data_IF_665440321397
#
_entry.id   IF_665440321397
#
_cell.length_a   1.000
_cell.length_b   1.000
_cell.length_c   1.000
_cell.angle_alpha   90.00
_cell.angle_beta   90.00
_cell.angle_gamma   90.00
#
_symmetry.space_group_name_H-M   'P 1'
#
loop_
_entity.id
_entity.type
_entity.pdbx_description
1 polymer ?
#
# COMPACT_ATOMS: atom_id res chain seq x y z
N UNK A 1 0.22 -2.79 11.21
CA UNK A 1 0.45 -4.06 10.57
C UNK A 1 1.53 -4.14 9.22
N UNK A 2 1.88 -2.32 9.04
CA UNK A 2 2.56 -2.14 7.83
C UNK A 2 3.49 -0.89 8.08
N UNK A 3 4.41 -1.15 7.13
CA UNK A 3 6.15 -0.16 7.70
C UNK A 3 6.87 -0.75 7.88
N UNK A 4 6.79 -1.93 7.48
CA UNK A 4 8.21 -3.34 7.35
C UNK A 4 9.24 -2.87 6.69
N UNK A 5 8.73 -2.14 5.36
CA UNK A 5 9.95 -2.52 4.20
C UNK A 5 10.30 -0.97 3.87
N UNK A 6 11.17 -0.59 4.52
CA UNK A 6 12.21 0.71 4.16
C UNK A 6 13.30 0.76 4.11
N UNK A 7 13.32 1.77 2.75
CA UNK A 7 15.01 1.38 2.28
C UNK A 7 15.81 2.46 3.57
N UNK A 8 17.17 1.71 3.52
CA UNK A 8 18.44 2.09 4.31
C UNK A 8 18.88 2.98 3.71
N UNK A 9 19.44 4.34 4.22
CA UNK A 9 19.55 5.66 3.15
C UNK A 9 21.23 5.15 3.13
N UNK A 10 21.86 4.73 3.98
CA UNK A 10 23.09 4.54 4.51
C UNK A 10 23.33 3.37 3.42
N UNK A 11 22.66 2.61 2.69
CA UNK A 11 22.71 1.39 1.63
C UNK A 11 22.83 1.51 0.49
N UNK A 12 22.01 2.38 0.27
CA UNK A 12 21.92 3.13 -1.20
C UNK A 12 22.70 3.80 -1.87
N UNK A 13 22.72 3.56 -2.80
CA UNK A 13 23.58 4.93 -3.98
C UNK A 13 22.79 6.08 -4.20
N UNK A 14 23.45 7.37 -4.07
CA UNK A 14 22.70 8.53 -3.89
C UNK A 14 21.12 9.00 -5.01
N UNK A 15 21.79 8.12 -6.17
CA UNK A 15 20.62 7.70 -7.33
C UNK A 15 19.32 7.43 -7.38
N UNK A 16 19.99 5.47 -6.65
CA UNK A 16 18.35 4.70 -6.14
C UNK A 16 17.76 5.73 -4.69
N UNK A 17 18.25 6.04 -4.00
CA UNK A 17 17.76 6.83 -2.61
C UNK A 17 16.96 8.10 -3.21
N UNK A 18 17.08 8.81 -4.48
CA UNK A 18 16.97 10.23 -5.07
C UNK A 18 15.47 9.29 -5.44
N UNK A 19 15.52 8.22 -6.34
CA UNK A 19 14.60 7.65 -6.77
C UNK A 19 13.48 7.06 -6.15
N UNK A 20 13.86 6.52 -4.95
CA UNK A 20 13.15 6.07 -4.00
C UNK A 20 12.10 7.02 -3.69
N UNK A 21 12.94 8.26 -3.36
CA UNK A 21 12.14 9.23 -2.63
C UNK A 21 10.96 9.90 -3.19
N UNK A 22 11.39 9.62 -4.57
CA UNK A 22 11.23 10.41 -5.81
C UNK A 22 9.25 9.62 -5.96
N UNK A 23 9.08 8.18 -6.16
CA UNK A 23 8.28 7.37 -5.67
C UNK A 23 7.34 7.85 -4.74
N UNK A 24 7.84 7.88 -3.81
CA UNK A 24 7.26 8.21 -2.47
C UNK A 24 6.61 9.19 -2.11
N UNK A 25 7.35 10.92 -2.71
CA UNK A 25 6.38 11.82 -3.08
C UNK A 25 5.48 11.70 -3.90
N UNK A 26 5.68 10.92 -5.14
CA UNK A 26 4.35 10.62 -6.48
C UNK A 26 3.31 9.82 -5.80
N UNK A 27 3.51 8.56 -4.94
CA UNK A 27 2.73 7.98 -4.19
C UNK A 27 1.75 9.30 -3.03
N UNK A 28 2.15 9.87 -2.35
CA UNK A 28 1.88 11.48 -1.83
C UNK A 28 0.97 11.75 -2.50
N UNK A 29 1.28 12.64 -3.55
CA UNK A 29 0.23 13.37 -4.53
C UNK A 29 -0.49 12.45 -5.17
N UNK A 30 -0.32 11.36 -5.36
CA UNK A 30 -1.90 10.07 -5.72
C UNK A 30 -2.40 9.99 -5.24
N UNK A 31 -2.09 10.09 -3.65
CA UNK A 31 -2.88 9.49 -2.59
C UNK A 31 -3.91 11.01 -2.79
N UNK A 32 -3.33 12.23 -2.86
CA UNK A 32 -4.25 13.52 -2.67
C UNK A 32 -5.28 13.65 -3.92
N UNK A 33 -4.71 13.09 -5.14
CA UNK A 33 -5.36 13.61 -6.28
C UNK A 33 -6.69 12.57 -6.48
N UNK A 34 -6.46 11.31 -6.08
CA UNK A 34 -7.03 10.18 -6.53
C UNK A 34 -7.73 9.69 -4.99
N UNK A 35 -7.47 10.04 -3.51
CA UNK A 35 -8.41 9.46 -2.47
C UNK A 35 -9.00 10.69 -1.96
N UNK A 36 -8.26 11.94 -2.05
CA UNK A 36 -8.38 12.87 -1.58
C UNK A 36 -7.34 13.60 -0.32
N UNK A 37 -7.10 14.58 0.11
CA UNK A 37 -5.84 14.70 1.23
C UNK A 37 -5.87 13.93 1.91
N UNK A 38 -6.70 13.83 2.83
CA UNK A 38 -6.86 13.37 3.83
C UNK A 38 -5.86 11.97 3.99
N UNK A 39 -6.33 11.04 2.74
CA UNK A 39 -5.84 9.68 2.59
C UNK A 39 -3.76 10.16 2.91
N UNK A 40 -3.10 11.29 2.60
CA UNK A 40 -1.58 11.46 2.67
C UNK A 40 -1.22 10.64 3.75
N UNK A 41 -2.39 10.78 5.03
CA UNK A 41 -2.40 10.59 6.65
C UNK A 41 -1.50 8.73 6.16
N UNK A 42 -2.17 7.72 5.57
CA UNK A 42 -1.79 6.76 5.22
C UNK A 42 -0.86 6.30 4.54
N UNK A 43 0.34 7.55 3.82
CA UNK A 43 1.06 7.25 3.09
C UNK A 43 2.45 5.84 3.68
N UNK A 44 2.79 5.10 2.97
CA UNK A 44 3.53 4.09 3.69
C UNK A 44 4.87 3.90 2.56
N UNK A 45 5.74 3.98 3.56
CA UNK A 45 7.23 2.45 2.54
C UNK A 45 6.71 1.22 2.24
N UNK A 46 5.75 0.82 2.03
CA UNK A 46 5.31 -0.50 1.88
C UNK A 46 4.44 -0.70 0.19
N UNK A 47 3.89 0.48 0.18
CA UNK A 47 3.35 1.08 -1.20
C UNK A 47 4.25 1.61 -2.01
N UNK A 48 5.74 2.28 -1.40
CA UNK A 48 6.66 3.02 -2.20
C UNK A 48 7.18 1.91 -2.88
N UNK A 49 7.87 0.54 -2.23
CA UNK A 49 8.52 -0.20 -2.53
C UNK A 49 7.18 -1.36 -3.70
N UNK A 50 6.09 -1.61 -3.22
CA UNK A 50 5.05 -2.03 -4.38
C UNK A 50 5.17 -0.92 -5.66
N UNK A 51 5.32 -0.04 -5.50
CA UNK A 51 5.65 0.89 -6.98
C UNK A 51 6.61 0.77 -7.56
N UNK A 52 7.15 0.70 -6.83
CA UNK A 52 8.99 0.28 -7.68
C UNK A 52 9.05 -0.77 -8.08
N UNK A 53 8.70 -1.72 -7.37
CA UNK A 53 8.25 -3.09 -7.69
C UNK A 53 7.82 -3.63 -9.37
N UNK A 54 6.97 -2.81 -8.98
CA UNK A 54 5.86 -3.29 -10.13
C UNK A 54 6.45 -2.29 -11.19
N UNK A 55 6.62 -1.05 -11.47
CA UNK A 55 7.36 -0.03 -12.27
C UNK A 55 8.35 -0.69 -12.67
N UNK A 56 9.49 -1.31 -11.78
CA UNK A 56 10.63 -2.09 -12.62
C UNK A 56 10.41 -3.10 -13.34
N UNK A 57 9.10 -3.73 -13.28
CA UNK A 57 9.13 -4.72 -14.16
C UNK A 57 7.78 -4.47 -15.40
N UNK A 58 6.99 -3.63 -15.31
CA UNK A 58 6.15 -3.31 -16.29
C UNK A 58 6.54 -2.50 -17.07
N UNK A 59 7.85 -1.28 -16.71
CA UNK A 59 8.01 -0.09 -16.96
C UNK A 59 7.21 0.47 -18.01
N UNK A 60 6.24 1.18 -16.92
CA UNK A 60 5.02 2.02 -17.54
C UNK A 60 5.45 3.35 -17.69
N UNK A 61 5.16 4.33 -19.07
CA UNK A 61 5.13 5.77 -19.16
C UNK A 61 4.83 6.36 -17.93
N UNK A 62 5.77 7.43 -17.26
CA UNK A 62 6.03 7.91 -16.29
C UNK A 62 6.41 9.68 -16.24
N UNK A 63 5.45 9.93 -15.66
CA UNK A 63 5.44 11.66 -15.65
C UNK A 63 6.33 11.92 -13.95
N UNK A 64 7.17 13.06 -14.22
CA UNK A 64 8.06 13.22 -13.45
C UNK A 64 7.82 15.11 -13.58
N UNK A 65 8.01 15.69 -12.21
CA UNK A 65 8.29 17.12 -12.02
C UNK A 65 8.55 16.95 -10.59
N UNK A 66 9.27 18.59 -10.19
CA UNK A 66 9.45 18.78 -8.69
C UNK A 66 8.41 20.00 -8.34
N UNK A 67 7.97 19.77 -7.02
CA UNK A 67 7.38 21.01 -5.93
C UNK A 67 7.58 20.26 -4.97
N UNK A 68 6.95 21.56 -4.43
CA UNK A 68 6.91 21.62 -2.78
C UNK A 68 5.70 20.99 -2.07
N UNK A 69 5.82 20.62 -0.95
CA UNK A 69 4.47 20.02 -0.48
C UNK A 69 4.41 20.33 1.08
N UNK A 70 3.47 20.18 1.31
CA UNK A 70 2.97 21.13 2.88
C UNK A 70 3.69 20.58 3.89
N UNK A 71 4.10 19.54 4.06
CA UNK A 71 5.02 19.09 5.09
C UNK A 71 6.43 19.25 4.90
N UNK A 72 7.13 19.44 3.67
CA UNK A 72 8.46 19.76 3.55
C UNK A 72 8.45 21.51 2.46
N UNK A 73 7.79 22.11 3.35
CA UNK A 73 7.57 23.83 2.30
C UNK A 73 8.84 24.70 1.97
N UNK A 74 9.70 24.29 2.49
CA UNK A 74 11.45 25.00 2.39
C UNK A 74 11.73 24.75 1.15
N UNK A 75 11.72 23.08 1.27
CA UNK A 75 12.66 22.46 -0.12
C UNK A 75 11.85 22.10 -1.23
N UNK A 76 11.87 21.88 -2.73
CA UNK A 76 11.37 21.35 -3.45
C UNK A 76 12.05 19.43 -3.45
N UNK A 77 10.44 18.95 -4.26
CA UNK A 77 11.42 17.48 -3.75
C UNK A 77 10.99 16.89 -5.27
N UNK A 78 11.51 16.00 -5.71
CA UNK A 78 11.19 15.24 -7.00
C UNK A 78 9.89 13.95 -6.95
N UNK A 79 9.34 14.09 -7.97
CA UNK A 79 8.23 13.30 -7.63
C UNK A 79 8.23 12.22 -9.24
N UNK A 80 7.96 11.09 -9.44
CA UNK A 80 7.45 10.72 -10.31
C UNK A 80 6.14 9.70 -9.86
N UNK A 81 5.66 9.95 -11.00
CA UNK A 81 4.29 9.37 -11.36
C UNK A 81 3.51 8.10 -12.50
N UNK A 82 2.92 7.07 -12.21
CA UNK A 82 2.53 6.20 -13.59
C UNK A 82 1.22 5.41 -13.13
N UNK A 83 0.74 4.82 -14.11
CA UNK A 83 -0.27 3.94 -13.40
C UNK A 83 -0.31 2.61 -11.94
N UNK A 84 1.33 2.25 -11.96
CA UNK A 84 1.27 1.62 -10.44
C UNK A 84 1.21 2.60 -9.63
N UNK A 85 2.00 4.02 -9.91
CA UNK A 85 1.49 4.71 -8.41
C UNK A 85 0.21 5.01 -8.15
N UNK A 86 -1.09 5.08 -9.63
CA UNK A 86 -2.39 5.26 -8.92
C UNK A 86 -2.90 4.04 -8.50
N UNK A 87 -2.51 2.74 -8.61
CA UNK A 87 -2.63 1.51 -8.11
C UNK A 87 -2.79 1.57 -6.81
N UNK A 88 -1.12 1.93 -6.36
CA UNK A 88 -0.69 1.86 -4.80
C UNK A 88 -1.39 2.53 -4.29
N UNK A 89 -1.93 3.99 -4.95
CA UNK A 89 -2.35 4.53 -4.14
C UNK A 89 -3.80 4.47 -3.27
N UNK A 90 -4.76 3.69 -4.39
CA UNK A 90 -5.66 3.11 -4.16
C UNK A 90 -5.49 2.08 -2.99
N UNK A 91 -4.83 1.06 -3.55
CA UNK A 91 -4.62 -0.12 -2.57
C UNK A 91 -3.86 0.48 -1.32
N UNK A 92 -2.99 1.57 -0.66
CA UNK A 92 -2.72 2.14 0.33
C UNK A 92 -4.19 2.19 0.91
N UNK A 93 -4.89 3.46 0.42
CA UNK A 93 -6.46 3.79 1.15
C UNK A 93 -7.37 3.15 1.19
N UNK A 94 -7.39 1.85 0.81
CA UNK A 94 -7.37 0.74 1.21
C UNK A 94 -7.29 0.11 2.59
N UNK A 95 -6.32 -0.37 2.78
CA UNK A 95 -5.44 -0.66 3.78
C UNK A 95 -5.78 -0.25 4.68
N UNK A 96 -5.71 0.98 4.76
CA UNK A 96 -5.58 1.80 5.84
C UNK A 96 -6.98 2.32 6.07
N UNK A 97 -7.99 2.12 5.34
CA UNK A 97 -9.36 1.65 6.08
C UNK A 97 -9.61 0.31 6.44
N UNK A 98 -9.08 -0.80 6.20
CA UNK A 98 -9.26 -2.01 6.59
C UNK A 98 -8.55 -1.86 8.28
N UNK A 99 -7.44 -1.07 8.10
CA UNK A 99 -6.61 -0.81 9.36
C UNK A 99 -7.69 -0.63 10.52
N UNK A 100 -8.28 1.02 9.89
CA UNK A 100 -8.69 1.18 10.81
C UNK A 100 -10.45 0.66 11.24
N UNK A 101 -10.72 0.03 10.22
CA UNK A 101 -11.93 -0.94 10.95
C UNK A 101 -11.96 -1.85 12.04
N UNK A 102 -10.91 -2.39 11.89
CA UNK A 102 -9.86 -3.36 12.90
C UNK A 102 -9.99 -2.71 14.28
N UNK A 103 -8.85 -1.33 14.19
CA UNK A 103 -8.85 -0.99 15.71
C UNK A 103 -10.09 -0.38 15.85
N UNK A 104 -10.97 -0.73 15.35
CA UNK A 104 -12.47 0.28 15.78
C UNK A 104 -13.30 -1.14 16.27
N UNK A 105 -12.85 -2.35 15.46
CA UNK A 105 -14.00 -3.12 16.30
C UNK A 105 -13.33 -3.77 17.76
N UNK A 106 -11.82 -4.14 17.49
CA UNK A 106 -11.31 -4.48 18.90
C UNK A 106 -11.07 -3.55 20.00
N UNK A 107 -10.51 -2.61 19.75
CA UNK A 107 -10.20 -1.02 20.79
C UNK A 107 -11.75 -0.05 20.83
N UNK A 108 -12.56 -0.56 20.20
CA UNK A 108 -13.51 0.89 20.18
C UNK A 108 -12.92 2.32 20.09
N UNK A 109 -11.93 2.66 19.43
CA UNK A 109 -11.23 3.80 19.76
C UNK A 109 -12.28 4.58 18.70
N UNK A 110 -13.16 5.92 19.26
CA UNK A 110 -13.72 6.72 18.11
C UNK A 110 -12.99 7.47 16.90
N UNK A 111 -11.46 7.69 17.49
CA UNK A 111 -10.08 7.94 16.34
C UNK A 111 -10.52 7.02 14.86
N UNK A 112 -10.57 6.13 15.13
CA UNK A 112 -10.08 5.17 14.09
C UNK A 112 -11.56 5.10 13.58
N UNK A 113 -12.39 5.01 14.06
CA UNK A 113 -14.02 5.45 13.39
C UNK A 113 -13.99 6.59 12.25
N UNK A 114 -13.61 7.24 13.23
CA UNK A 114 -13.30 9.22 12.31
C UNK A 114 -12.69 8.82 11.01
N UNK A 115 -11.09 8.32 11.22
CA UNK A 115 -10.20 8.08 9.90
C UNK A 115 -10.85 6.55 9.03
N UNK A 116 -11.94 5.88 9.61
CA UNK A 116 -12.12 4.97 8.64
C UNK A 116 -12.94 5.73 7.75
N UNK A 117 -13.94 6.82 8.47
CA UNK A 117 -14.63 7.67 7.74
C UNK A 117 -14.26 8.23 6.53
N UNK A 118 -13.24 9.16 6.50
CA UNK A 118 -12.46 10.10 6.06
C UNK A 118 -11.30 8.96 4.33
N UNK A 119 -11.35 8.13 5.13
CA UNK A 119 -10.96 6.98 3.78
C UNK A 119 -11.55 6.03 3.16
N UNK A 120 -13.01 6.19 3.57
CA UNK A 120 -14.07 4.71 3.77
C UNK A 120 -14.58 5.22 1.50
N UNK A 121 -14.33 6.41 0.73
CA UNK A 121 -14.98 7.11 -0.28
C UNK A 121 -13.62 6.36 -1.44
N UNK A 122 -12.37 6.33 -0.67
CA UNK A 122 -11.00 6.09 -1.19
C UNK A 122 -11.33 4.19 -1.63
N UNK A 123 -11.65 4.18 -0.52
CA UNK A 123 -11.44 2.52 0.11
C UNK A 123 -12.73 1.65 -1.22
N UNK A 124 -14.13 2.59 -1.08
CA UNK A 124 -15.29 1.95 -2.21
C UNK A 124 -14.77 2.46 -4.08
N UNK A 125 -13.92 3.35 -4.10
CA UNK A 125 -13.15 3.49 -5.30
C UNK A 125 -12.52 2.69 -5.40
N UNK A 126 -11.69 1.90 -4.83
CA UNK A 126 -10.31 1.07 -4.92
C UNK A 126 -11.30 0.18 -5.32
N UNK A 127 -12.38 -0.93 -4.62
CA UNK A 127 -12.95 -1.73 -4.78
C UNK A 127 -13.62 -1.47 -6.42
N UNK A 128 -14.36 -0.46 -6.59
CA UNK A 128 -14.91 -0.69 -8.15
C UNK A 128 -13.72 -0.64 -9.05
N UNK A 129 -12.58 -0.21 -8.95
CA UNK A 129 -11.57 -0.45 -9.80
C UNK A 129 -10.50 -1.54 -10.20
N UNK A 130 -10.43 -2.09 -8.58
CA UNK A 130 -9.72 -3.19 -8.41
C UNK A 130 -10.42 -4.50 -7.41
N UNK A 131 -11.31 -4.80 -7.91
CA UNK A 131 -12.11 -5.64 -7.33
C UNK A 131 -11.07 -6.80 -6.02
N UNK A 132 -10.37 -7.14 -6.98
CA UNK A 132 -9.50 -8.61 -6.92
C UNK A 132 -8.98 -8.45 -5.68
N UNK A 133 -7.85 -7.66 -5.58
CA UNK A 133 -7.10 -7.31 -4.34
C UNK A 133 -7.77 -6.48 -2.90
N UNK A 134 -9.26 -5.74 -3.56
CA UNK A 134 -9.69 -5.50 -2.10
C UNK A 134 -10.52 -6.54 -1.69
N UNK A 135 -11.10 -7.33 -2.21
CA UNK A 135 -11.68 -8.69 -1.63
C UNK A 135 -10.82 -9.74 -1.21
N UNK A 136 -9.81 -9.84 -1.57
CA UNK A 136 -8.42 -10.43 -1.29
C UNK A 136 -8.37 -10.01 0.31
N UNK A 137 -8.08 -8.34 0.06
CA UNK A 137 -7.64 -7.99 1.65
C UNK A 137 -8.72 -8.07 2.38
N UNK A 138 -10.24 -7.35 2.11
CA UNK A 138 -11.08 -7.80 3.38
C UNK A 138 -11.42 -9.34 3.49
N UNK A 139 -11.28 -10.60 2.82
CA UNK A 139 -11.58 -11.77 3.40
C UNK A 139 -9.96 -12.27 4.35
N UNK A 140 -8.69 -11.94 4.02
CA UNK A 140 -7.32 -12.29 4.61
C UNK A 140 -7.64 -11.36 5.97
N UNK A 141 -7.89 -10.29 6.12
CA UNK A 141 -7.59 -9.44 7.35
C UNK A 141 -8.94 -9.93 7.64
N UNK A 142 -10.09 -10.01 7.54
CA UNK A 142 -10.75 -10.83 8.47
C UNK A 142 -10.56 -11.94 8.88
N UNK A 143 -9.69 -13.16 8.18
CA UNK A 143 -9.25 -14.16 8.47
C UNK A 143 -8.71 -14.47 9.36
N UNK A 144 -7.33 -13.41 9.65
CA UNK A 144 -6.34 -12.86 10.34
C UNK A 144 -6.77 -12.66 11.66
N UNK A 145 -8.17 -11.26 11.82
CA UNK A 145 -8.72 -11.47 13.29
C UNK A 145 -9.21 -12.66 13.89
N UNK A 146 -9.86 -13.44 12.58
CA UNK A 146 -10.50 -14.77 13.29
C UNK A 146 -9.57 -15.65 13.66
N UNK A 147 -8.46 -15.89 13.25
CA UNK A 147 -7.24 -16.64 13.78
C UNK A 147 -6.74 -16.30 15.02
N UNK A 148 -6.79 -14.71 15.17
CA UNK A 148 -6.08 -14.32 16.63
C UNK A 148 -6.82 -14.81 17.44
N UNK A 149 -8.27 -14.30 17.58
CA UNK A 149 -9.10 -14.95 18.15
C UNK A 149 -8.98 -16.11 19.20
N UNK A 150 -8.62 -17.28 18.07
CA UNK A 150 -8.64 -18.48 18.44
C UNK A 150 -7.37 -18.75 19.17
N UNK A 151 -6.55 -17.93 18.82
CA UNK A 151 -4.88 -18.10 19.17
C UNK A 151 -4.62 -19.13 18.08
N UNK A 152 -4.75 -19.17 17.03
CA UNK A 152 -3.58 -19.84 16.29
C UNK A 152 -2.09 -19.63 16.12
N UNK A 153 -1.50 -20.73 15.34
CA UNK A 153 -0.41 -20.67 15.69
C UNK A 153 0.16 -19.69 14.09
N UNK A 154 1.14 -19.19 14.70
CA UNK A 154 2.17 -17.99 13.95
C UNK A 154 2.34 -18.51 12.02
N UNK A 155 1.99 -19.36 11.41
CA UNK A 155 2.23 -19.87 10.23
C UNK A 155 1.33 -19.87 9.60
N UNK A 156 -0.23 -19.94 10.42
CA UNK A 156 -1.37 -19.60 9.72
C UNK A 156 -1.58 -18.31 9.81
N UNK A 157 -1.36 -17.45 10.53
CA UNK A 157 -1.42 -16.18 10.52
C UNK A 157 -0.31 -15.96 9.21
N UNK A 158 0.67 -15.71 9.49
CA UNK A 158 1.58 -15.76 7.83
C UNK A 158 1.22 -16.35 6.54
N UNK A 159 0.39 -17.27 6.56
CA UNK A 159 -0.35 -17.87 5.19
C UNK A 159 -1.24 -17.16 5.13
N UNK A 160 -1.94 -16.51 5.79
CA UNK A 160 -3.41 -15.54 5.30
C UNK A 160 -2.70 -14.20 4.70
N UNK A 161 -1.93 -13.37 5.72
CA UNK A 161 -0.71 -12.51 5.14
C UNK A 161 -0.17 -12.71 4.19
N UNK A 162 0.32 -14.19 3.53
CA UNK A 162 1.20 -14.01 2.62
C UNK A 162 -0.38 -14.45 1.47
N UNK A 163 -1.37 -14.54 1.39
CA UNK A 163 -2.38 -14.85 0.52
C UNK A 163 -3.05 -13.33 0.30
N UNK A 164 -2.94 -12.17 1.17
CA UNK A 164 -3.38 -10.70 0.83
C UNK A 164 -2.22 -10.52 0.02
N UNK A 165 -1.00 -10.32 0.70
CA UNK A 165 0.06 -9.80 -0.32
C UNK A 165 0.12 -10.77 -1.57
N UNK A 166 -0.05 -11.93 -2.11
CA UNK A 166 0.00 -12.29 -3.09
C UNK A 166 -1.38 -11.72 -4.34
N UNK A 167 -2.48 -11.15 -3.77
CA UNK A 167 -3.20 -10.49 -4.52
C UNK A 167 -2.58 -8.87 -4.28
N UNK A 168 -2.32 -8.33 -3.72
CA UNK A 168 -1.93 -7.36 -3.73
C UNK A 168 -0.69 -7.07 -4.72
N UNK A 169 -0.15 -8.22 -5.30
CA UNK A 169 1.25 -7.68 -5.78
C UNK A 169 0.71 -7.82 -7.37
N UNK A 170 -0.81 -8.37 -7.82
CA UNK A 170 -0.81 -8.60 -9.03
C UNK A 170 -1.94 -7.19 -9.74
N UNK A 171 -0.94 -6.64 -10.12
CA UNK A 171 -1.93 -5.37 -10.73
C UNK A 171 -2.35 -5.67 -11.79
N UNK A 172 -2.23 -6.85 -12.79
CA UNK A 172 -2.79 -7.04 -14.08
C UNK A 172 -2.73 -9.00 -14.24
N UNK A 173 -4.11 -9.55 -14.53
CA UNK A 173 -3.82 -11.05 -15.35
C UNK A 173 -2.95 -11.11 -16.01
N UNK A 174 -1.64 -10.89 -16.32
CA UNK A 174 -1.09 -11.47 -17.41
C UNK A 174 0.47 -12.51 -17.20
N UNK A 175 1.31 -12.50 -17.86
CA UNK A 175 2.51 -13.72 -17.61
C UNK A 175 3.47 -13.71 -16.30
N UNK A 176 2.87 -12.44 -15.81
CA UNK A 176 3.46 -11.85 -14.52
C UNK A 176 2.59 -12.43 -13.32
N UNK A 177 1.45 -12.45 -13.24
CA UNK A 177 0.54 -12.64 -12.30
C UNK A 177 0.88 -14.13 -11.25
N UNK A 178 1.06 -15.39 -12.34
CA UNK A 178 1.86 -16.14 -10.99
C UNK A 178 3.40 -16.58 -10.46
N UNK A 179 4.38 -15.24 -10.89
CA UNK A 179 5.19 -15.05 -10.23
C UNK A 179 4.88 -13.94 -9.35
N UNK A 180 4.27 -13.14 -9.39
CA UNK A 180 4.38 -12.09 -8.47
C UNK A 180 3.18 -12.30 -7.43
N UNK A 181 2.23 -13.21 -8.15
CA UNK A 181 1.66 -13.70 -6.72
C UNK A 181 2.86 -14.67 -5.76
N UNK A 182 4.09 -15.26 -6.23
CA UNK A 182 4.63 -16.36 -5.74
C UNK A 182 5.52 -15.61 -4.46
N UNK A 183 5.93 -14.61 -5.45
CA UNK A 183 6.40 -13.32 -4.27
C UNK A 183 6.05 -12.97 -3.55
N UNK A 184 4.59 -12.04 -3.76
CA UNK A 184 3.80 -11.76 -2.15
C UNK A 184 3.74 -12.52 -1.45
N UNK A 185 3.44 -13.88 -1.96
CA UNK A 185 2.77 -14.78 -0.84
C UNK A 185 4.70 -15.09 0.21
N UNK A 186 5.12 -15.06 -0.39
CA UNK A 186 6.87 -15.42 0.46
C UNK A 186 7.02 -14.27 1.01
N UNK A 187 6.96 -13.22 0.12
CA UNK A 187 6.80 -12.11 1.24
C UNK A 187 6.15 -11.42 2.13
N UNK A 188 5.14 -12.35 2.34
CA UNK A 188 3.99 -12.14 3.45
C UNK A 188 4.15 -12.87 4.44
N UNK A 189 5.16 -14.10 3.99
CA UNK A 189 5.09 -15.08 5.15
C UNK A 189 6.35 -14.99 5.75
N UNK A 190 6.95 -14.00 5.02
CA UNK A 190 8.36 -13.56 5.79
C UNK A 190 7.88 -12.47 7.42
N UNK A 191 7.98 -11.68 6.37
CA UNK A 191 6.69 -10.09 7.56
C UNK A 191 6.02 -10.69 8.45
#
# INVERSE_FOLDING_TARGET
MFGYISADPARLREEDFRRYRGCYCGLCRALKAQCGGACRLALSYDMTFLILLLSSLYEPEEVQGVSRCAVHPVKAHEWWENEVTRYGAYMNAALAYENCLDDWRDERRLTSFLQARLFSRAAQEAAGRYPRPCEAMTRQLSRITALERERAGVDALAGAFGELMAELFVLREDRWAPLLRRFGMALGRFI
#
